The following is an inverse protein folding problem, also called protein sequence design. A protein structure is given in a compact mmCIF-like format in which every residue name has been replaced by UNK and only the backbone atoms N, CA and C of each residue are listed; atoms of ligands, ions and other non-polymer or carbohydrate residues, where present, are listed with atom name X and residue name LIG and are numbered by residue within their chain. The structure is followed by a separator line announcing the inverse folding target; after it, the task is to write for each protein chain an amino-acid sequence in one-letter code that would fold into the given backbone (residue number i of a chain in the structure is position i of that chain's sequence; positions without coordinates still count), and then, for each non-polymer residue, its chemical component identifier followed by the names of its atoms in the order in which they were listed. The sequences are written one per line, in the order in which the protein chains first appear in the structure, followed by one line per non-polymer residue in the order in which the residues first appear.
data_IF_440800270362
#
_entry.id   IF_440800270362
#
_cell.length_a   1.000
_cell.length_b   1.000
_cell.length_c   1.000
_cell.angle_alpha   90.00
_cell.angle_beta   90.00
_cell.angle_gamma   90.00
#
_symmetry.space_group_name_H-M   'P 1'
#
loop_
_entity.id
_entity.type
_entity.pdbx_description
1 polymer ?
#
# COMPACT_ATOMS: atom_id res chain seq x y z
N UNK A 1 -19.50 6.43 -8.29
CA UNK A 1 -17.74 6.14 -7.92
C UNK A 1 -17.88 7.17 -5.82
N UNK A 2 -18.15 8.43 -5.83
CA UNK A 2 -18.10 8.61 -4.59
C UNK A 2 -18.75 7.94 -3.46
N UNK A 3 -20.05 7.22 -3.44
CA UNK A 3 -20.35 6.25 -2.76
C UNK A 3 -19.77 4.72 -2.55
N UNK A 4 -19.08 4.43 -3.44
CA UNK A 4 -18.06 3.39 -3.30
C UNK A 4 -16.78 3.67 -2.65
N UNK A 5 -16.00 4.77 -2.94
CA UNK A 5 -14.59 5.29 -2.08
C UNK A 5 -15.38 5.44 -0.28
N UNK A 6 -16.20 6.44 -0.41
CA UNK A 6 -17.06 6.45 1.27
C UNK A 6 -17.25 4.61 1.72
N UNK A 7 -17.77 3.72 1.11
CA UNK A 7 -17.94 2.47 1.49
C UNK A 7 -16.80 2.02 2.12
N UNK A 8 -15.41 2.14 0.85
CA UNK A 8 -14.17 1.46 1.23
C UNK A 8 -13.31 2.00 2.18
N UNK A 9 -13.69 3.53 2.35
CA UNK A 9 -12.61 4.29 3.79
C UNK A 9 -13.76 4.12 4.99
N UNK A 10 -14.80 3.82 5.02
CA UNK A 10 -15.74 3.58 6.12
C UNK A 10 -15.63 1.89 6.43
N UNK A 11 -15.28 1.20 5.64
CA UNK A 11 -15.12 -0.74 5.31
C UNK A 11 -13.40 -0.60 6.18
N UNK A 12 -12.03 0.28 6.00
CA UNK A 12 -10.82 0.46 6.39
C UNK A 12 -11.05 0.62 7.89
N UNK A 13 -12.02 1.63 7.99
CA UNK A 13 -12.39 2.39 9.79
C UNK A 13 -12.74 1.16 10.38
N UNK A 14 -13.92 0.57 9.94
CA UNK A 14 -14.81 -0.73 10.42
C UNK A 14 -13.74 -1.82 10.72
N UNK A 15 -13.48 -1.95 9.98
CA UNK A 15 -12.49 -3.42 10.13
C UNK A 15 -11.06 -2.94 10.86
N UNK A 16 -10.98 -1.90 10.95
CA UNK A 16 -9.58 -1.21 11.56
C UNK A 16 -10.03 -1.06 13.41
N UNK A 17 -11.36 -1.15 13.31
CA UNK A 17 -11.58 -1.71 15.35
C UNK A 17 -12.14 -2.93 15.55
N UNK A 18 -12.25 -3.42 14.49
CA UNK A 18 -12.69 -5.48 14.86
C UNK A 18 -11.72 -6.51 14.91
N UNK A 19 -10.36 -6.01 14.04
CA UNK A 19 -9.41 -6.69 13.83
C UNK A 19 -7.82 -6.17 14.26
N UNK A 20 -6.64 -6.39 14.98
CA UNK A 20 -5.38 -5.97 14.80
C UNK A 20 -4.83 -5.83 13.63
N UNK A 21 -5.25 -4.60 13.40
CA UNK A 21 -4.91 -4.29 12.25
C UNK A 21 -4.18 -3.04 12.49
N UNK A 22 -3.14 -3.06 11.74
CA UNK A 22 -2.19 -1.57 11.80
C UNK A 22 -2.44 -0.37 10.95
N UNK A 23 -3.41 0.50 11.00
CA UNK A 23 -3.26 1.57 10.14
C UNK A 23 -1.69 2.15 9.74
N UNK A 24 -2.03 2.85 8.55
CA UNK A 24 -0.02 3.47 7.95
C UNK A 24 -0.89 4.31 7.11
N UNK A 25 -0.29 5.70 7.33
CA UNK A 25 -0.07 6.67 6.02
C UNK A 25 1.09 6.34 5.41
N UNK A 26 0.83 6.33 3.84
CA UNK A 26 2.01 6.21 2.99
C UNK A 26 1.77 7.36 1.59
N UNK A 27 2.61 7.73 1.22
CA UNK A 27 3.22 9.00 0.04
C UNK A 27 4.52 8.59 0.17
N UNK A 28 4.51 9.10 -1.78
CA UNK A 28 5.92 9.32 -2.91
C UNK A 28 5.43 9.18 -4.06
N UNK A 29 6.04 8.77 -4.85
CA UNK A 29 5.52 8.37 -6.00
C UNK A 29 5.07 7.27 -6.86
N UNK A 30 3.91 7.09 -7.31
CA UNK A 30 3.17 6.17 -7.87
C UNK A 30 2.47 6.33 -9.28
N UNK A 31 2.41 5.91 -10.68
CA UNK A 31 2.21 7.28 -11.39
C UNK A 31 2.17 9.11 -11.72
N UNK A 32 2.26 9.41 -10.07
CA UNK A 32 2.86 10.93 -9.96
C UNK A 32 2.60 11.28 -8.38
N UNK A 33 2.37 12.47 -7.97
CA UNK A 33 2.82 12.20 -6.49
C UNK A 33 1.06 11.50 -5.61
N UNK A 34 1.43 10.96 -5.30
CA UNK A 34 0.51 10.19 -4.13
C UNK A 34 0.59 9.91 -2.77
N UNK A 35 -0.56 9.96 -2.55
CA UNK A 35 -0.56 9.89 -0.69
C UNK A 35 -2.03 8.98 -0.18
N UNK A 36 -2.08 8.04 0.62
CA UNK A 36 -3.13 7.38 1.03
C UNK A 36 -2.87 6.94 2.50
N UNK A 37 -3.79 5.79 2.24
CA UNK A 37 -4.23 5.43 3.74
C UNK A 37 -3.85 3.31 3.19
N UNK A 38 -3.47 2.52 4.16
CA UNK A 38 -3.68 1.45 4.21
C UNK A 38 -4.00 0.58 5.90
N UNK A 39 -4.00 -0.39 5.56
CA UNK A 39 -4.10 -1.02 6.59
C UNK A 39 -3.40 -2.10 6.55
N UNK A 40 -2.88 -2.80 7.50
CA UNK A 40 -1.91 -4.25 7.58
C UNK A 40 -2.33 -5.29 8.80
N UNK A 41 -2.98 -6.03 8.33
CA UNK A 41 -3.01 -7.39 9.41
C UNK A 41 -2.43 -8.50 9.31
N UNK A 42 -1.45 -9.04 10.77
CA UNK A 42 -0.63 -10.03 10.68
C UNK A 42 -1.15 -11.10 10.86
N UNK A 43 -1.04 -11.91 9.78
CA UNK A 43 -1.65 -13.36 9.59
C UNK A 43 -0.67 -14.26 10.26
N UNK A 44 0.61 -14.21 10.01
CA UNK A 44 1.13 -14.97 10.90
C UNK A 44 3.04 -14.43 10.76
N UNK A 45 3.84 -15.48 11.50
CA UNK A 45 5.04 -14.92 12.00
C UNK A 45 5.71 -14.65 10.60
N UNK A 46 6.07 -13.31 9.89
CA UNK A 46 6.65 -12.69 8.35
C UNK A 46 5.94 -12.66 7.80
N UNK A 47 4.35 -12.65 7.90
CA UNK A 47 3.34 -12.33 6.99
C UNK A 47 2.25 -11.53 7.32
N UNK A 48 2.07 -10.55 6.63
CA UNK A 48 0.74 -9.71 6.55
C UNK A 48 -0.24 -9.82 5.66
N UNK A 49 -1.09 -9.20 5.59
CA UNK A 49 -1.84 -8.56 4.45
C UNK A 49 -2.21 -7.10 4.96
N UNK A 50 -2.45 -6.71 3.46
CA UNK A 50 -2.00 -5.26 3.59
C UNK A 50 -3.15 -4.67 2.50
N UNK A 51 -3.84 -4.13 2.55
CA UNK A 51 -4.71 -3.02 1.47
C UNK A 51 -4.69 -2.01 2.18
N UNK A 52 -5.20 -0.80 0.76
CA UNK A 52 -5.24 0.97 1.25
C UNK A 52 -6.17 1.32 -0.23
N UNK A 53 -5.70 2.74 -0.22
CA UNK A 53 -6.44 3.74 -1.17
C UNK A 53 -5.46 4.96 -0.99
N UNK A 54 -5.32 5.51 -2.53
CA UNK A 54 -4.16 6.49 -2.26
C UNK A 54 -5.18 7.26 -3.16
N UNK A 55 -4.87 8.76 -3.20
CA UNK A 55 -5.04 9.86 -4.50
C UNK A 55 -4.01 10.36 -5.17
N UNK A 56 -4.07 10.34 -6.23
CA UNK A 56 -2.69 10.31 -6.96
C UNK A 56 -3.12 11.92 -8.01
N UNK A 57 -1.93 12.44 -8.46
CA UNK A 57 -1.95 13.73 -9.08
C UNK A 57 -1.80 13.16 -11.03
N UNK A 58 -1.80 11.84 -11.14
CA UNK A 58 -1.48 11.18 -12.38
C UNK A 58 -3.02 10.82 -13.30
N UNK A 59 -2.90 10.36 -14.30
CA UNK A 59 -4.41 10.12 -14.88
C UNK A 59 -5.14 9.49 -14.44
N UNK A 60 -5.02 8.75 -13.19
CA UNK A 60 -5.92 8.11 -12.85
C UNK A 60 -5.79 8.38 -10.90
N UNK A 61 -6.72 8.65 -10.51
CA UNK A 61 -6.68 10.09 -9.09
C UNK A 61 -6.93 9.01 -7.97
N UNK A 62 -7.41 8.01 -8.06
CA UNK A 62 -7.41 6.77 -7.09
C UNK A 62 -6.97 5.72 -7.56
N UNK A 63 -6.40 5.44 -6.69
CA UNK A 63 -5.60 3.81 -6.46
C UNK A 63 -5.65 2.99 -5.59
N UNK A 64 -6.55 1.94 -5.83
CA UNK A 64 -6.71 0.81 -4.67
C UNK A 64 -5.26 -0.67 -4.95
N UNK A 65 -5.19 -0.93 -3.78
CA UNK A 65 -4.37 -1.97 -3.97
C UNK A 65 -4.54 -3.23 -2.37
N UNK A 66 -4.49 -4.15 -2.81
CA UNK A 66 -4.56 -5.49 -1.71
C UNK A 66 -3.49 -6.48 -2.06
N UNK A 67 -2.98 -6.75 -1.09
CA UNK A 67 -1.77 -7.73 -1.40
C UNK A 67 -1.14 -8.26 0.14
N UNK A 68 -0.08 -9.20 -0.38
CA UNK A 68 0.47 -9.73 0.96
C UNK A 68 1.84 -9.13 1.10
N UNK A 69 2.54 -9.28 2.23
CA UNK A 69 3.89 -8.32 2.52
C UNK A 69 4.38 -9.69 3.38
N UNK A 70 5.43 -10.24 2.64
CA UNK A 70 6.04 -11.72 3.39
C UNK A 70 7.62 -11.72 3.70
N UNK A 71 8.00 -11.53 4.65
CA UNK A 71 9.34 -11.36 5.29
C UNK A 71 10.41 -12.03 4.80
N UNK A 72 11.81 -11.27 3.82
CA UNK A 72 12.49 -12.03 3.41
C UNK A 72 14.00 -12.31 3.98
N UNK A 73 14.39 -10.96 4.70
CA UNK A 73 15.33 -10.74 5.25
C UNK A 73 15.84 -9.15 6.09
N UNK A 74 16.93 -9.79 6.56
CA UNK A 74 17.57 -8.23 7.34
C UNK A 74 18.55 -7.59 6.48
N UNK A 75 18.32 -6.23 6.50
CA UNK A 75 18.92 -5.36 5.49
C UNK A 75 19.53 -4.41 6.52
N UNK A 76 20.82 -5.14 7.07
CA UNK A 76 21.27 -4.33 8.41
C UNK A 76 19.89 -4.20 9.04
N UNK A 77 19.80 -3.01 10.15
CA UNK A 77 18.82 -3.23 11.48
C UNK A 77 17.32 -2.74 10.53
N UNK A 78 17.69 -2.72 9.57
CA UNK A 78 15.74 -2.97 8.59
C UNK A 78 15.54 -4.40 7.85
N UNK A 79 14.24 -4.24 8.77
CA UNK A 79 13.85 -6.27 8.04
C UNK A 79 13.22 -5.35 6.69
N UNK A 80 13.32 -6.68 5.77
CA UNK A 80 13.30 -6.59 4.08
C UNK A 80 12.26 -7.55 4.03
N UNK A 81 10.84 -7.25 3.17
CA UNK A 81 9.76 -7.96 2.98
C UNK A 81 9.94 -7.72 1.30
N UNK A 82 8.88 -9.13 0.82
CA UNK A 82 8.19 -8.78 -0.64
C UNK A 82 7.17 -8.55 -0.40
N UNK A 83 6.50 -7.69 -0.94
CA UNK A 83 4.75 -7.26 -1.44
C UNK A 83 4.87 -7.39 -2.65
N UNK A 84 3.11 -8.14 -2.80
CA UNK A 84 2.88 -8.76 -3.67
C UNK A 84 1.38 -8.74 -3.58
N UNK A 85 1.04 -8.18 -4.64
CA UNK A 85 -0.80 -8.18 -4.81
C UNK A 85 -1.44 -7.38 -6.15
N UNK A 86 -2.74 -6.54 -6.13
CA UNK A 86 -3.45 -6.56 -7.33
C UNK A 86 -3.31 -5.06 -6.96
N UNK A 87 -3.85 -4.47 -7.87
CA UNK A 87 -3.68 -2.56 -7.93
C UNK A 87 -4.98 -2.33 -8.86
N UNK A 88 -5.33 -1.65 -8.94
CA UNK A 88 -6.68 -0.68 -9.65
C UNK A 88 -6.49 0.77 -9.67
N UNK A 89 -5.97 1.35 -10.92
CA UNK A 89 -6.28 2.44 -10.91
C UNK A 89 -7.20 2.79 -11.43
N UNK A 90 -7.85 4.15 -10.86
CA UNK A 90 -9.23 4.61 -11.26
C UNK A 90 -9.06 5.72 -11.91
N UNK A 91 -9.58 5.97 -12.76
CA UNK A 91 -9.76 7.23 -13.91
C UNK A 91 -11.34 7.42 -14.33
N UNK A 92 -11.96 9.00 -14.71
CA UNK A 92 -13.13 9.20 -14.84
C UNK A 92 -13.76 8.16 -15.71
N UNK A 93 -13.30 7.50 -16.44
CA UNK A 93 -14.38 6.85 -17.45
C UNK A 93 -13.48 5.44 -17.54
N UNK A 94 -12.61 4.74 -16.65
CA UNK A 94 -12.20 3.78 -17.03
C UNK A 94 -11.17 2.97 -15.79
N UNK A 95 -11.46 1.40 -15.30
CA UNK A 95 -10.47 1.50 -14.14
C UNK A 95 -9.75 0.59 -14.94
N UNK A 96 -8.16 0.03 -14.62
CA UNK A 96 -7.33 -0.51 -15.11
C UNK A 96 -7.12 -1.21 -14.00
N UNK A 97 -7.05 -2.68 -14.24
CA UNK A 97 -6.65 -3.78 -13.05
C UNK A 97 -4.95 -4.50 -13.60
N UNK A 98 -4.29 -4.90 -12.63
CA UNK A 98 -3.36 -5.40 -12.54
C UNK A 98 -2.50 -6.04 -11.08
N UNK A 99 -1.22 -6.20 -11.56
CA UNK A 99 -0.52 -6.93 -10.74
C UNK A 99 0.36 -5.75 -9.85
N UNK A 100 1.10 -5.99 -8.21
CA UNK A 100 1.82 -5.29 -8.26
C UNK A 100 3.20 -6.08 -7.13
N UNK A 101 4.37 -5.57 -7.52
CA UNK A 101 5.20 -6.19 -6.69
C UNK A 101 6.23 -5.28 -6.28
N UNK A 102 6.85 -5.61 -4.85
CA UNK A 102 7.61 -4.54 -4.04
C UNK A 102 8.65 -5.37 -3.17
N UNK A 103 9.75 -4.09 -2.91
CA UNK A 103 10.47 -4.61 -1.91
C UNK A 103 10.01 -3.12 -0.76
N UNK A 104 9.75 -3.83 0.03
CA UNK A 104 9.38 -2.87 1.87
C UNK A 104 10.69 -2.94 2.58
N UNK A 105 11.36 -1.63 2.96
CA UNK A 105 11.95 -1.71 4.28
C UNK A 105 11.39 -1.03 5.62
N UNK A 106 11.37 -1.96 6.46
CA UNK A 106 10.67 -1.35 7.47
C UNK A 106 11.92 -0.64 8.51
N UNK A 107 11.34 0.13 9.34
CA UNK A 107 12.48 0.82 10.18
C UNK A 107 13.53 1.83 8.84
N UNK A 108 13.21 2.31 8.10
CA UNK A 108 13.23 3.42 7.35
C UNK A 108 14.20 4.86 8.00
N UNK A 109 15.14 4.74 7.73
CA UNK A 109 16.41 6.10 8.22
C UNK A 109 16.44 5.49 9.69
N UNK A 110 16.20 4.16 10.14
CA UNK A 110 16.24 3.71 11.99
C UNK A 110 15.21 4.25 12.79
N UNK A 111 14.00 4.44 12.16
CA UNK A 111 12.88 5.17 12.51
C UNK A 111 11.79 3.69 12.34
N UNK A 112 11.36 3.65 13.84
CA UNK A 112 10.25 2.03 14.05
C UNK A 112 9.51 1.98 13.06
N UNK A 113 8.31 3.05 13.26
CA UNK A 113 7.27 3.07 12.70
C UNK A 113 7.33 3.36 11.04
N UNK A 114 8.21 4.01 10.55
CA UNK A 114 8.97 4.43 9.03
C UNK A 114 8.82 3.00 8.08
N UNK A 115 8.21 2.76 7.11
CA UNK A 115 9.21 2.33 5.79
C UNK A 115 9.09 2.81 4.86
N UNK A 116 9.76 2.10 3.94
CA UNK A 116 10.40 2.62 2.51
C UNK A 116 9.59 1.74 1.84
N UNK A 117 8.90 1.88 0.45
CA UNK A 117 8.43 0.95 -0.36
C UNK A 117 9.12 1.52 -2.07
N UNK A 118 9.39 -0.12 -2.37
CA UNK A 118 9.94 0.42 -3.88
C UNK A 118 9.49 -0.67 -5.33
N UNK A 119 8.68 -0.52 -5.88
CA UNK A 119 8.28 -1.59 -6.20
C UNK A 119 8.07 -1.20 -7.98
N UNK A 120 6.87 -2.00 -8.27
CA UNK A 120 6.44 -2.09 -9.80
C UNK A 120 4.86 -2.29 -9.66
N UNK A 121 4.08 -1.68 -10.37
CA UNK A 121 2.68 -2.08 -10.95
C UNK A 121 2.78 -2.59 -12.42
N UNK A 122 2.13 -3.82 -12.87
CA UNK A 122 1.90 -3.93 -14.59
C UNK A 122 0.65 -3.79 -14.19
N UNK A 123 -0.11 -2.56 -15.58
CA UNK A 123 -1.55 -2.21 -15.35
C UNK A 123 -1.65 -2.02 -16.51
N UNK A 124 -1.92 -2.84 -17.41
CA UNK A 124 -1.68 -2.02 -19.09
C UNK A 124 0.15 -2.17 -19.80
N UNK A 125 0.84 -1.54 -18.77
CA UNK A 125 2.12 -0.50 -18.55
C UNK A 125 2.56 -1.05 -17.45
N UNK A 126 3.71 -0.72 -17.10
CA UNK A 126 4.78 -1.20 -16.07
C UNK A 126 4.85 0.48 -15.55
N UNK A 127 4.52 0.55 -14.12
CA UNK A 127 4.58 2.05 -13.76
C UNK A 127 5.53 1.63 -12.19
N UNK A 128 6.73 2.83 -12.23
CA UNK A 128 7.96 2.85 -11.17
C UNK A 128 6.45 3.64 -9.75
N UNK A 129 7.06 2.73 -8.56
CA UNK A 129 6.68 2.83 -7.41
C UNK A 129 7.35 2.97 -6.15
N UNK A 130 7.51 4.30 -5.70
CA UNK A 130 8.51 4.69 -4.64
C UNK A 130 7.62 5.17 -3.45
N UNK A 131 7.70 4.97 -2.65
CA UNK A 131 7.00 5.47 -1.11
C UNK A 131 7.51 5.08 -0.14
N UNK A 132 7.10 6.38 0.64
CA UNK A 132 7.15 6.30 2.52
C UNK A 132 6.15 5.89 3.05
N UNK A 133 5.99 4.98 4.50
CA UNK A 133 4.74 4.77 4.85
C UNK A 133 5.14 5.10 6.86
N UNK A 134 4.37 5.63 7.44
CA UNK A 134 4.33 5.54 8.55
C UNK A 134 3.55 4.81 9.16
N UNK A 135 3.57 3.51 10.12
CA UNK A 135 2.60 2.93 11.16
C UNK A 135 1.79 3.75 12.09
N UNK A 136 0.69 3.94 12.96
CA UNK A 136 0.26 4.50 13.10
C UNK A 136 -0.13 3.53 14.34
N UNK A 137 0.46 3.16 15.28
CA UNK A 137 0.43 2.22 16.35
C UNK A 137 0.50 3.13 17.79
#
# INVERSE_FOLDING_TARGET
MKKLLVLFVLTVIVAGSALAMVPEVIGGVRDGLAIGIMAENPMAKGVSFRFGAEVNSGKQPVILFAGGKFYMTNFGASPMYLGAGAVAYNGDSKTDFGAAISAVFNRAFGVEPMFAEIGIDVVNTARVQAQLGYKLY
#
